data_IF_451889836067
#
_entry.id   IF_451889836067
#
_cell.length_a   1.000
_cell.length_b   1.000
_cell.length_c   1.000
_cell.angle_alpha   90.00
_cell.angle_beta   90.00
_cell.angle_gamma   90.00
#
_symmetry.space_group_name_H-M   'P 1'
#
loop_
_entity.id
_entity.type
_entity.pdbx_description
1 polymer ?
#
# COMPACT_ATOMS: atom_id res chain seq x y z
N UNK A 1 15.22 3.09 13.64
CA UNK A 1 15.28 4.07 14.13
C UNK A 1 15.03 4.30 15.48
N UNK A 2 13.50 4.13 15.95
CA UNK A 2 13.00 4.30 17.47
C UNK A 2 13.57 3.08 18.21
N UNK A 3 13.26 1.63 17.97
CA UNK A 3 14.11 0.89 18.50
C UNK A 3 15.25 1.08 19.11
N UNK A 4 16.08 1.64 18.62
CA UNK A 4 17.92 2.49 18.78
C UNK A 4 17.96 3.71 19.53
N UNK A 5 16.91 3.78 19.66
CA UNK A 5 17.03 5.68 20.45
C UNK A 5 17.80 6.53 19.77
N UNK A 6 17.88 6.42 17.96
CA UNK A 6 18.43 7.49 16.98
C UNK A 6 17.92 8.77 17.74
N UNK A 7 18.97 9.45 17.93
CA UNK A 7 18.67 10.94 18.15
C UNK A 7 17.98 11.69 17.09
N UNK A 8 18.75 11.92 16.25
CA UNK A 8 17.99 12.27 14.84
C UNK A 8 16.89 12.14 13.79
N UNK A 9 16.39 10.87 14.44
CA UNK A 9 15.26 10.07 14.04
C UNK A 9 13.87 11.02 13.85
N UNK A 10 13.91 12.16 13.96
CA UNK A 10 12.45 12.77 14.14
C UNK A 10 12.69 13.89 12.29
N UNK A 11 13.55 14.24 12.40
CA UNK A 11 14.38 14.95 11.30
C UNK A 11 14.88 14.02 10.12
N UNK A 12 15.25 12.86 10.00
CA UNK A 12 15.26 12.12 9.11
C UNK A 12 14.27 11.28 8.53
N UNK A 13 13.14 11.25 9.62
CA UNK A 13 11.75 10.78 9.08
C UNK A 13 10.92 12.41 8.48
N UNK A 14 11.23 13.37 8.64
CA UNK A 14 10.93 14.63 8.11
C UNK A 14 11.30 15.08 6.66
N UNK A 15 12.52 14.19 6.49
CA UNK A 15 13.21 14.33 5.11
C UNK A 15 12.52 13.82 3.74
N UNK A 16 12.16 11.98 4.67
CA UNK A 16 11.83 11.45 4.34
C UNK A 16 9.96 11.83 3.95
N UNK A 17 9.58 12.72 4.51
CA UNK A 17 7.93 12.86 4.48
C UNK A 17 7.82 14.10 3.41
N UNK A 18 9.62 14.80 3.12
CA UNK A 18 9.27 16.03 2.81
C UNK A 18 9.69 15.45 0.97
N UNK A 19 10.80 14.55 1.12
CA UNK A 19 10.46 13.64 -0.32
C UNK A 19 9.54 12.93 -0.70
N UNK A 20 8.52 12.85 -0.29
CA UNK A 20 7.06 11.57 -0.20
C UNK A 20 6.22 12.66 -1.33
N UNK A 21 6.21 14.21 -0.47
CA UNK A 21 5.74 15.69 -0.96
C UNK A 21 6.49 16.02 -2.18
N UNK A 22 7.47 15.64 -2.75
CA UNK A 22 7.96 16.96 -3.80
C UNK A 22 7.67 15.40 -4.90
N UNK A 23 7.52 14.55 -4.36
CA UNK A 23 7.40 12.87 -5.62
C UNK A 23 5.74 13.38 -6.13
N UNK A 24 5.23 13.17 -5.16
CA UNK A 24 3.56 13.58 -4.97
C UNK A 24 3.22 15.14 -6.07
N UNK A 25 3.71 15.81 -5.60
CA UNK A 25 3.81 17.42 -6.59
C UNK A 25 3.78 16.67 -7.79
N UNK A 26 5.38 16.27 -8.28
CA UNK A 26 6.00 16.11 -9.32
C UNK A 26 4.79 14.85 -10.13
N UNK A 27 4.41 14.21 -9.91
CA UNK A 27 3.16 12.77 -10.24
C UNK A 27 2.00 13.89 -11.17
N UNK A 28 1.49 14.98 -10.09
CA UNK A 28 0.42 15.59 -10.21
C UNK A 28 1.00 16.48 -11.35
N UNK A 29 1.48 16.78 -11.31
CA UNK A 29 1.94 17.67 -12.78
C UNK A 29 2.32 16.89 -13.63
N UNK A 30 2.89 15.96 -14.00
CA UNK A 30 2.76 14.84 -14.94
C UNK A 30 1.30 14.37 -15.49
N UNK A 31 0.35 14.31 -14.50
CA UNK A 31 -0.78 13.93 -14.63
C UNK A 31 -1.51 14.83 -15.07
N UNK A 32 -1.42 16.23 -15.09
CA UNK A 32 -2.16 17.34 -15.50
C UNK A 32 -1.05 17.83 -16.81
N UNK A 33 -0.85 17.14 -17.86
CA UNK A 33 0.16 17.38 -18.30
C UNK A 33 1.28 17.49 -19.44
N UNK A 34 1.72 18.46 -17.83
CA UNK A 34 3.45 18.77 -18.06
C UNK A 34 4.64 18.01 -18.26
N UNK A 35 5.17 17.50 -19.51
CA UNK A 35 5.96 16.57 -19.46
C UNK A 35 7.74 16.93 -19.46
N UNK A 36 7.71 17.92 -19.25
CA UNK A 36 9.59 18.00 -18.09
C UNK A 36 9.00 17.66 -17.01
N UNK A 37 7.86 17.39 -15.62
CA UNK A 37 7.62 16.93 -15.06
C UNK A 37 8.38 15.77 -14.44
N UNK A 38 8.53 14.68 -15.79
CA UNK A 38 9.26 13.41 -15.42
C UNK A 38 10.69 13.41 -15.76
N UNK A 39 11.43 14.65 -16.07
CA UNK A 39 12.58 14.43 -16.49
C UNK A 39 13.30 15.20 -14.69
N UNK A 40 12.50 16.22 -14.68
CA UNK A 40 12.76 16.64 -13.15
C UNK A 40 12.62 15.90 -11.88
N UNK A 41 11.38 14.99 -12.25
CA UNK A 41 11.47 14.06 -11.13
C UNK A 41 12.99 12.62 -10.93
N UNK A 42 13.11 12.31 -12.11
CA UNK A 42 14.24 11.67 -11.96
C UNK A 42 15.15 12.24 -11.43
N UNK A 43 15.99 13.15 -12.23
CA UNK A 43 17.19 14.39 -11.72
C UNK A 43 17.12 14.55 -10.01
N UNK A 44 15.85 14.44 -9.21
CA UNK A 44 15.53 14.94 -7.63
C UNK A 44 15.85 13.98 -7.06
N UNK A 45 14.59 12.67 -7.89
CA UNK A 45 15.43 11.13 -7.14
C UNK A 45 16.89 10.82 -7.15
N UNK A 46 17.47 11.00 -8.58
CA UNK A 46 18.84 11.23 -8.19
C UNK A 46 19.87 11.68 -7.40
N UNK A 47 19.56 12.91 -7.24
CA UNK A 47 20.24 13.98 -5.99
C UNK A 47 20.10 13.45 -4.66
N UNK A 48 18.55 13.46 -4.40
CA UNK A 48 17.65 12.93 -2.69
C UNK A 48 18.57 11.96 -2.86
N UNK A 49 18.49 10.98 -3.56
CA UNK A 49 18.96 9.45 -3.23
C UNK A 49 20.55 9.34 -2.75
N UNK A 50 21.65 10.06 -3.32
CA UNK A 50 22.83 9.92 -3.56
C UNK A 50 23.16 10.69 -2.20
N UNK A 51 22.58 11.59 -2.09
CA UNK A 51 22.37 12.91 -0.80
C UNK A 51 22.35 12.16 0.70
N UNK A 52 21.21 11.81 0.19
CA UNK A 52 20.36 11.15 2.02
C UNK A 52 21.02 10.37 2.44
N UNK A 53 21.51 8.70 0.97
CA UNK A 53 22.20 7.53 1.55
C UNK A 53 23.98 8.03 2.19
N UNK A 54 24.38 9.11 1.52
CA UNK A 54 25.60 9.39 1.89
C UNK A 54 26.20 9.93 3.11
N UNK A 55 24.80 10.61 3.47
CA UNK A 55 24.83 11.49 4.51
C UNK A 55 24.00 10.88 5.99
N UNK A 56 22.72 10.88 5.84
CA UNK A 56 21.92 10.92 6.72
C UNK A 56 21.43 9.15 6.64
N UNK A 57 21.75 8.47 5.97
CA UNK A 57 21.61 6.83 6.08
C UNK A 57 22.30 6.21 6.71
N UNK A 58 23.68 6.65 6.99
CA UNK A 58 25.16 6.72 6.96
C UNK A 58 25.41 6.74 8.30
N UNK A 59 24.86 8.24 9.33
CA UNK A 59 24.86 8.15 10.34
C UNK A 59 24.22 7.15 11.27
N UNK A 60 23.10 6.75 10.95
CA UNK A 60 22.31 6.07 11.40
C UNK A 60 22.87 4.76 11.84
N UNK A 61 23.41 4.12 10.25
CA UNK A 61 24.48 3.05 10.33
C UNK A 61 25.49 2.86 11.22
N UNK A 62 25.94 4.06 11.40
CA UNK A 62 27.43 4.85 12.38
C UNK A 62 27.41 4.26 13.68
N UNK A 63 25.66 4.95 14.17
CA UNK A 63 25.02 5.00 15.11
C UNK A 63 25.24 4.02 15.42
N UNK A 64 24.20 2.81 14.86
CA UNK A 64 24.14 1.43 15.24
C UNK A 64 25.50 0.67 15.58
N UNK A 65 26.18 0.52 14.72
CA UNK A 65 27.53 -0.41 14.39
C UNK A 65 28.09 0.40 15.90
N UNK A 66 28.38 1.52 16.23
CA UNK A 66 29.09 2.37 17.09
C UNK A 66 28.52 1.08 18.52
N UNK A 67 27.22 0.71 18.71
CA UNK A 67 26.11 0.63 19.54
C UNK A 67 26.05 -0.93 20.07
N UNK A 68 26.22 -1.77 18.81
CA UNK A 68 26.05 -3.13 18.63
C UNK A 68 27.35 -3.77 18.26
N UNK A 69 28.38 -4.63 18.81
CA UNK A 69 29.39 -5.34 17.97
C UNK A 69 28.88 -6.36 16.95
N UNK A 70 28.00 -6.75 16.84
CA UNK A 70 27.50 -7.55 15.93
C UNK A 70 26.03 -7.01 15.27
N UNK A 71 26.04 -6.43 14.36
CA UNK A 71 24.86 -5.58 13.99
C UNK A 71 24.06 -6.48 12.99
N UNK A 72 24.66 -7.54 12.45
CA UNK A 72 24.39 -8.26 11.14
C UNK A 72 23.87 -9.48 11.89
N UNK A 73 24.04 -10.02 12.88
CA UNK A 73 23.68 -10.87 13.38
C UNK A 73 22.14 -10.60 14.46
N UNK A 74 22.30 -9.26 14.60
CA UNK A 74 21.18 -8.24 15.12
C UNK A 74 20.19 -8.77 13.74
N UNK A 75 20.21 -8.10 13.05
CA UNK A 75 19.62 -7.84 11.76
C UNK A 75 18.63 -8.88 11.36
N UNK A 76 19.91 -10.28 11.19
CA UNK A 76 19.45 -11.71 10.73
C UNK A 76 18.07 -12.13 11.89
N UNK A 77 18.53 -11.78 12.84
CA UNK A 77 17.66 -12.65 13.82
C UNK A 77 16.89 -11.72 13.97
N UNK A 78 16.09 -10.40 13.43
CA UNK A 78 14.71 -9.57 13.10
C UNK A 78 13.97 -10.08 11.83
N UNK A 79 15.18 -10.22 11.21
CA UNK A 79 14.52 -11.12 9.82
C UNK A 79 13.83 -11.83 9.69
N UNK A 80 14.55 -13.41 10.58
CA UNK A 80 13.75 -14.13 11.08
C UNK A 80 12.75 -14.38 11.32
N UNK A 81 13.14 -13.55 12.59
CA UNK A 81 12.27 -13.52 13.74
C UNK A 81 10.84 -13.15 13.41
N UNK A 82 10.92 -11.72 12.56
CA UNK A 82 9.74 -10.98 12.81
C UNK A 82 8.68 -11.59 11.09
N UNK A 83 9.41 -12.01 10.29
CA UNK A 83 8.34 -12.18 9.27
C UNK A 83 7.84 -11.27 8.61
N UNK A 84 8.00 -10.18 9.02
CA UNK A 84 7.05 -8.90 8.43
C UNK A 84 8.35 -8.37 7.58
N UNK A 85 9.42 -9.01 7.17
CA UNK A 85 9.82 -7.73 5.96
C UNK A 85 10.29 -9.34 5.00
N UNK A 86 9.76 -8.59 3.94
CA UNK A 86 10.27 -9.42 2.41
C UNK A 86 10.97 -9.54 1.69
N UNK A 87 12.10 -10.00 1.66
CA UNK A 87 13.32 -9.92 0.32
C UNK A 87 13.05 -10.51 -0.94
N UNK A 88 12.56 -10.05 -2.04
CA UNK A 88 12.34 -10.92 -3.05
C UNK A 88 13.44 -11.45 -3.28
N UNK A 89 13.39 -12.38 -4.40
CA UNK A 89 14.58 -13.36 -4.72
C UNK A 89 15.60 -12.41 -5.48
N UNK A 90 15.20 -11.24 -6.52
CA UNK A 90 15.78 -9.99 -7.30
C UNK A 90 16.28 -9.21 -6.49
N UNK A 91 16.32 -9.17 -4.95
CA UNK A 91 16.73 -7.95 -4.34
C UNK A 91 18.06 -9.52 -3.65
N UNK A 92 17.85 -10.42 -3.59
CA UNK A 92 18.79 -10.95 -2.87
C UNK A 92 19.59 -11.39 -3.87
N UNK A 93 19.94 -12.17 -5.09
CA UNK A 93 20.42 -11.47 -6.21
C UNK A 93 20.93 -10.15 -6.57
N UNK A 94 20.80 -9.61 -6.58
CA UNK A 94 21.43 -7.92 -6.37
C UNK A 94 22.71 -7.93 -5.59
N UNK A 95 22.00 -7.76 -4.10
CA UNK A 95 23.17 -7.94 -2.80
C UNK A 95 24.29 -8.43 -3.23
N UNK A 96 23.76 -10.12 -3.43
CA UNK A 96 25.14 -11.23 -3.18
C UNK A 96 26.16 -10.93 -4.64
N UNK A 97 25.53 -10.63 -5.61
CA UNK A 97 26.17 -10.37 -6.80
C UNK A 97 26.89 -8.92 -6.73
N UNK A 98 26.38 -7.78 -5.69
CA UNK A 98 27.33 -6.61 -5.18
C UNK A 98 28.48 -7.20 -4.05
N UNK A 99 27.96 -7.55 -2.93
CA UNK A 99 28.50 -7.72 -1.89
C UNK A 99 29.57 -9.28 -1.88
N UNK A 100 28.76 -10.37 -2.23
CA UNK A 100 29.80 -11.59 -1.95
C UNK A 100 28.73 -12.14 -1.00
N UNK A 101 28.18 -11.58 -0.15
CA UNK A 101 27.38 -12.16 0.65
C UNK A 101 26.38 -13.36 0.27
N UNK A 102 26.12 -14.51 0.48
CA UNK A 102 25.43 -15.50 -0.05
C UNK A 102 24.64 -15.90 1.24
N UNK A 103 24.59 -15.76 2.65
CA UNK A 103 23.40 -16.48 3.34
C UNK A 103 22.76 -15.63 3.82
N UNK A 104 22.32 -14.90 2.72
CA UNK A 104 20.77 -14.16 2.61
C UNK A 104 19.70 -14.71 1.41
N UNK A 105 18.60 -15.05 1.81
CA UNK A 105 17.81 -15.76 1.52
C UNK A 105 16.43 -15.48 0.90
N UNK A 106 15.61 -15.55 -0.02
CA UNK A 106 14.54 -14.96 -0.33
C UNK A 106 13.47 -14.75 0.66
N UNK A 107 13.34 -14.36 1.68
CA UNK A 107 11.96 -14.26 2.66
C UNK A 107 10.80 -14.02 2.06
N UNK A 108 9.39 -14.88 2.06
CA UNK A 108 8.09 -14.97 1.90
C UNK A 108 7.30 -14.95 2.69
N UNK A 109 6.49 -14.15 3.00
CA UNK A 109 5.20 -14.90 4.07
C UNK A 109 4.20 -15.59 3.02
N UNK A 110 3.76 -17.27 3.42
CA UNK A 110 2.78 -17.96 2.90
C UNK A 110 1.78 -17.50 3.44
N UNK A 111 1.76 -17.02 4.64
CA UNK A 111 0.56 -16.53 5.42
C UNK A 111 -0.22 -15.03 5.23
N UNK A 112 -1.65 -15.47 4.49
CA UNK A 112 -1.76 -14.32 4.33
C UNK A 112 -2.39 -12.96 5.00
N UNK A 113 -2.47 -13.44 6.53
CA UNK A 113 -2.22 -12.44 7.43
C UNK A 113 -1.07 -11.48 7.47
N UNK A 114 0.11 -12.60 7.50
CA UNK A 114 0.96 -11.74 8.22
C UNK A 114 1.61 -10.82 6.56
N UNK A 115 0.83 -11.23 5.48
CA UNK A 115 0.97 -10.29 4.02
C UNK A 115 0.41 -8.74 4.35
N UNK A 116 -0.72 -8.97 4.60
CA UNK A 116 -1.27 -8.02 4.70
C UNK A 116 -0.98 -7.15 5.88
N UNK A 117 -1.02 -7.55 6.91
CA UNK A 117 0.02 -6.83 8.55
C UNK A 117 0.79 -5.78 7.57
N UNK A 118 1.56 -6.75 6.73
CA UNK A 118 2.89 -6.22 6.57
C UNK A 118 2.86 -5.08 5.24
N UNK A 119 2.04 -5.03 4.31
CA UNK A 119 1.43 -3.84 3.59
C UNK A 119 0.75 -3.00 4.20
N UNK A 120 -0.30 -3.16 5.27
CA UNK A 120 -0.70 -2.37 6.17
C UNK A 120 0.15 -1.65 6.81
N UNK A 121 1.56 -1.40 7.44
CA UNK A 121 2.50 -1.42 8.35
C UNK A 121 3.54 -0.32 7.51
N UNK A 122 3.67 -0.96 6.18
CA UNK A 122 4.83 -0.74 5.48
C UNK A 122 4.16 0.55 4.74
N UNK A 123 2.87 0.43 4.41
CA UNK A 123 2.32 1.78 3.74
C UNK A 123 1.87 2.29 4.69
N UNK A 124 1.82 2.59 6.22
CA UNK A 124 0.33 2.99 6.60
C UNK A 124 -0.92 3.75 6.28
N UNK A 125 -1.21 2.65 5.96
CA UNK A 125 -2.79 2.55 5.25
C UNK A 125 -4.09 3.03 6.33
N UNK A 126 -3.83 3.07 7.50
CA UNK A 126 -4.64 3.62 8.05
C UNK A 126 -5.42 5.60 7.89
N UNK A 127 -6.06 5.24 8.16
CA UNK A 127 -6.69 6.50 7.45
C UNK A 127 -7.84 7.22 9.01
N UNK A 128 -7.82 6.19 9.68
CA UNK A 128 -8.24 6.30 11.79
C UNK A 128 -9.97 6.44 11.43
N UNK A 129 -10.51 5.66 9.80
CA UNK A 129 -11.78 6.23 9.96
C UNK A 129 -12.40 4.51 10.43
N UNK A 130 -12.90 3.92 11.30
CA UNK A 130 -13.13 2.40 11.75
C UNK A 130 -13.74 1.80 10.22
N UNK A 131 -14.47 2.01 9.75
CA UNK A 131 -15.31 1.65 8.54
C UNK A 131 -14.39 1.53 6.87
N UNK A 132 -13.37 2.95 7.22
CA UNK A 132 -12.60 2.77 5.46
C UNK A 132 -11.64 2.04 5.85
N UNK A 133 -10.87 1.96 7.39
CA UNK A 133 -9.83 1.01 7.49
C UNK A 133 -10.14 -0.53 7.51
N UNK A 134 -11.27 -0.56 7.63
CA UNK A 134 -11.43 -1.97 7.42
C UNK A 134 -12.01 -1.80 6.30
N UNK A 135 -12.36 -1.24 5.48
CA UNK A 135 -12.74 -1.65 3.68
C UNK A 135 -11.31 -1.60 2.99
N UNK A 136 -10.38 -0.85 3.72
CA UNK A 136 -8.96 -0.73 3.18
C UNK A 136 -8.48 -2.27 3.60
N UNK A 137 -8.30 -3.09 4.64
CA UNK A 137 -8.15 -4.15 4.50
C UNK A 137 -8.26 -4.94 4.20
N UNK A 138 -9.86 -5.02 3.70
CA UNK A 138 -10.49 -6.25 3.12
C UNK A 138 -9.91 -5.91 1.40
N UNK A 139 -9.63 -4.84 1.16
CA UNK A 139 -9.28 -4.64 -0.43
C UNK A 139 -7.72 -5.35 -0.54
N UNK A 140 -6.75 -4.96 0.57
CA UNK A 140 -5.40 -5.69 0.60
C UNK A 140 -5.46 -6.79 0.99
N UNK A 141 -6.32 -7.68 1.49
CA UNK A 141 -6.92 -9.26 1.96
C UNK A 141 -7.20 -9.89 0.31
N UNK A 142 -8.13 -9.40 -0.37
CA UNK A 142 -8.20 -9.62 -1.78
C UNK A 142 -6.88 -9.65 -2.84
N UNK A 143 -5.82 -8.37 -2.38
CA UNK A 143 -4.66 -8.44 -2.97
C UNK A 143 -4.02 -9.75 -3.00
N UNK A 144 -3.66 -9.79 -1.51
CA UNK A 144 -2.65 -10.85 -1.00
C UNK A 144 -3.69 -12.18 -1.72
N UNK A 145 -4.73 -12.58 -1.53
CA UNK A 145 -5.36 -13.55 -2.34
C UNK A 145 -5.20 -13.86 -3.54
N UNK A 146 -5.24 -12.71 -4.29
CA UNK A 146 -4.87 -12.69 -5.82
C UNK A 146 -3.55 -13.07 -5.80
N UNK A 147 -3.10 -12.32 -5.46
CA UNK A 147 -0.93 -12.90 -5.23
C UNK A 147 -1.24 -14.39 -5.18
N UNK A 148 -1.95 -14.87 -4.03
CA UNK A 148 -1.24 -16.24 -3.70
C UNK A 148 -1.96 -17.59 -5.01
N UNK A 149 -2.81 -16.94 -5.31
CA UNK A 149 -3.59 -17.79 -6.25
C UNK A 149 -3.29 -17.93 -7.66
N UNK A 150 -2.04 -16.81 -8.09
CA UNK A 150 -1.16 -17.24 -8.77
C UNK A 150 0.04 -18.48 -8.64
N UNK A 151 0.28 -19.12 -7.61
CA UNK A 151 1.19 -20.04 -7.19
C UNK A 151 0.56 -22.02 -7.38
N UNK A 152 -0.57 -21.86 -7.81
CA UNK A 152 -0.78 -23.36 -7.51
C UNK A 152 -2.15 -23.58 -8.12
N UNK A 153 -2.34 -25.34 -8.65
CA UNK A 153 -3.14 -25.60 -9.49
C UNK A 153 -3.30 -26.50 -10.83
N UNK A 154 -4.28 -26.66 -11.49
CA UNK A 154 -4.35 -27.10 -12.93
C UNK A 154 -5.01 -25.74 -13.45
N UNK A 155 -4.97 -25.78 -14.80
CA UNK A 155 -4.85 -24.73 -15.77
C UNK A 155 -6.34 -23.94 -15.72
N UNK A 156 -7.74 -25.02 -16.09
CA UNK A 156 -8.85 -24.07 -16.10
C UNK A 156 -9.57 -23.87 -15.13
N UNK A 157 -9.13 -24.55 -14.00
CA UNK A 157 -10.40 -24.59 -12.58
C UNK A 157 -10.05 -23.34 -12.58
N UNK A 158 -8.21 -23.21 -12.51
CA UNK A 158 -8.02 -21.92 -11.68
C UNK A 158 -8.23 -20.15 -12.14
N UNK A 159 -8.55 -20.72 -13.76
CA UNK A 159 -8.91 -19.46 -14.71
C UNK A 159 -9.83 -19.10 -14.52
N UNK A 160 -11.20 -20.02 -13.82
CA UNK A 160 -12.59 -19.40 -13.48
C UNK A 160 -12.56 -19.05 -12.04
N UNK A 161 -11.55 -19.33 -11.40
CA UNK A 161 -11.57 -19.10 -9.97
C UNK A 161 -11.14 -17.40 -9.25
N UNK A 162 -9.97 -17.60 -10.16
CA UNK A 162 -9.35 -16.23 -10.28
C UNK A 162 -10.28 -14.93 -11.17
N UNK A 163 -10.71 -15.17 -12.61
CA UNK A 163 -11.70 -14.33 -12.48
C UNK A 163 -13.06 -13.98 -11.71
N UNK A 164 -13.65 -14.90 -11.18
CA UNK A 164 -14.35 -14.58 -10.13
C UNK A 164 -13.64 -13.86 -8.85
N UNK A 165 -12.72 -14.23 -8.52
CA UNK A 165 -12.12 -13.19 -7.24
C UNK A 165 -11.62 -12.02 -7.93
N UNK A 166 -11.19 -11.70 -9.08
CA UNK A 166 -11.22 -10.48 -9.62
C UNK A 166 -12.61 -9.34 -9.60
N UNK A 167 -13.14 -10.36 -10.28
CA UNK A 167 -14.58 -9.63 -10.45
C UNK A 167 -15.07 -8.75 -9.08
N UNK A 168 -15.08 -9.72 -8.01
CA UNK A 168 -15.21 -9.59 -6.64
C UNK A 168 -14.25 -8.42 -6.35
N UNK A 169 -13.10 -8.31 -6.37
CA UNK A 169 -12.53 -7.10 -5.63
C UNK A 169 -13.09 -5.98 -6.93
N UNK A 170 -13.68 -6.01 -7.80
CA UNK A 170 -13.52 -4.73 -8.51
C UNK A 170 -15.42 -4.65 -8.07
N UNK A 171 -16.13 -4.97 -7.93
CA UNK A 171 -17.36 -4.98 -7.41
C UNK A 171 -16.83 -4.34 -5.89
N UNK A 172 -16.32 -5.06 -4.97
CA UNK A 172 -15.99 -4.61 -3.70
C UNK A 172 -15.42 -3.27 -3.54
N UNK A 173 -14.43 -2.80 -5.18
CA UNK A 173 -13.49 -1.14 -4.75
C UNK A 173 -14.99 -0.33 -5.18
N UNK A 174 -15.99 -0.71 -5.94
CA UNK A 174 -16.92 0.14 -5.91
C UNK A 174 -17.78 0.27 -5.07
N UNK A 175 -18.02 -0.59 -4.42
CA UNK A 175 -18.22 -0.27 -3.04
C UNK A 175 -18.24 0.50 -1.70
N UNK A 176 -16.66 0.30 -1.96
CA UNK A 176 -15.68 1.28 -1.27
C UNK A 176 -15.84 2.93 -1.65
N UNK A 177 -15.48 2.69 -3.12
CA UNK A 177 -15.35 4.22 -3.15
C UNK A 177 -16.23 5.01 -3.23
N UNK A 178 -17.73 4.59 -3.60
CA UNK A 178 -19.03 4.70 -3.07
C UNK A 178 -18.91 5.91 -1.58
N UNK A 179 -18.78 5.04 -0.76
CA UNK A 179 -18.43 5.28 1.10
C UNK A 179 -17.35 6.79 1.07
N UNK A 180 -16.17 6.42 -0.08
CA UNK A 180 -15.21 7.82 0.35
C UNK A 180 -16.02 8.73 -0.46
N UNK A 181 -16.51 8.99 -1.59
CA UNK A 181 -16.99 9.95 -2.39
C UNK A 181 -18.05 10.25 -1.47
N UNK A 182 -19.23 9.96 -1.01
CA UNK A 182 -20.19 10.08 0.41
C UNK A 182 -19.32 10.94 1.15
N UNK A 183 -18.22 10.95 1.92
CA UNK A 183 -17.66 11.45 2.76
C UNK A 183 -17.01 12.84 2.34
N UNK A 184 -16.36 12.48 1.02
CA UNK A 184 -16.19 13.70 0.72
C UNK A 184 -17.16 14.64 0.00
N UNK A 185 -18.20 14.40 -0.65
CA UNK A 185 -19.17 15.02 -0.94
C UNK A 185 -19.84 16.01 0.33
N UNK A 186 -19.45 15.54 1.27
CA UNK A 186 -20.19 15.96 3.21
C UNK A 186 -19.10 16.65 3.10
N UNK A 187 -17.84 16.40 3.56
CA UNK A 187 -16.97 17.29 3.89
C UNK A 187 -15.55 17.71 3.00
N UNK A 188 -15.50 17.76 2.23
CA UNK A 188 -14.38 18.63 1.04
C UNK A 188 -15.27 18.53 -0.36
N UNK A 189 -16.00 18.81 -0.91
CA UNK A 189 -16.47 19.14 -2.27
C UNK A 189 -15.58 19.13 -3.45
N UNK A 190 -14.59 19.96 -2.83
CA UNK A 190 -13.59 20.64 -3.38
C UNK A 190 -12.51 19.78 -4.00
N UNK A 191 -12.55 18.43 -3.20
CA UNK A 191 -11.54 16.86 -3.58
C UNK A 191 -12.43 15.94 -4.47
N UNK A 192 -13.83 16.08 -4.47
CA UNK A 192 -14.83 14.60 -4.73
C UNK A 192 -14.13 14.78 -6.02
N UNK A 193 -14.67 15.83 -6.87
CA UNK A 193 -14.45 15.63 -8.58
C UNK A 193 -13.39 15.25 -9.28
N UNK A 194 -11.94 15.34 -8.67
CA UNK A 194 -10.50 15.21 -8.56
C UNK A 194 -10.64 13.17 -8.33
N UNK A 195 -10.89 13.21 -7.03
CA UNK A 195 -10.95 11.51 -6.22
C UNK A 195 -11.90 10.35 -7.08
N UNK A 196 -12.97 11.09 -7.54
CA UNK A 196 -14.19 10.17 -8.14
C UNK A 196 -13.59 10.00 -9.68
N UNK A 197 -12.93 10.71 -10.31
CA UNK A 197 -12.36 10.47 -11.04
C UNK A 197 -11.59 9.78 -11.32
N UNK A 198 -10.37 9.46 -9.97
CA UNK A 198 -9.41 8.62 -10.16
C UNK A 198 -9.83 7.09 -9.96
N UNK A 199 -11.04 7.24 -9.16
CA UNK A 199 -12.05 5.87 -8.97
C UNK A 199 -12.20 5.28 -10.29
N UNK A 200 -13.01 6.44 -11.22
CA UNK A 200 -13.50 6.38 -12.42
C UNK A 200 -12.48 5.37 -13.30
N UNK A 201 -11.62 6.25 -13.61
CA UNK A 201 -10.19 5.98 -14.47
C UNK A 201 -9.81 4.42 -14.15
N UNK A 202 -9.08 4.61 -12.80
CA UNK A 202 -9.00 2.89 -12.42
C UNK A 202 -10.18 2.01 -12.88
N UNK A 203 -11.42 2.22 -12.15
CA UNK A 203 -12.66 1.20 -12.29
C UNK A 203 -12.42 0.71 -14.44
N UNK A 204 -12.35 1.75 -15.25
CA UNK A 204 -12.52 1.73 -16.28
C UNK A 204 -11.00 1.01 -16.71
N UNK A 205 -9.96 1.12 -16.44
CA UNK A 205 -8.49 0.07 -17.33
C UNK A 205 -8.41 -0.61 -16.36
N UNK A 206 -8.60 -1.57 -15.34
CA UNK A 206 -9.21 -2.41 -14.75
C UNK A 206 -10.26 -3.69 -15.64
N UNK A 207 -11.34 -2.91 -15.86
CA UNK A 207 -12.68 -3.85 -16.29
C UNK A 207 -12.00 -3.82 -17.68
N UNK A 208 -11.09 -2.75 -18.67
CA UNK A 208 -10.77 -2.76 -19.86
C UNK A 208 -9.50 -4.43 -19.93
N UNK A 209 -9.18 -4.16 -18.82
CA UNK A 209 -7.84 -4.98 -18.72
C UNK A 209 -7.93 -6.26 -18.64
N UNK A 210 -9.43 -7.25 -17.92
CA UNK A 210 -9.71 -8.12 -17.52
C UNK A 210 -10.82 -8.53 -18.41
N UNK A 211 -11.28 -7.84 -19.92
CA UNK A 211 -11.70 -8.14 -20.86
C UNK A 211 -10.79 -8.48 -22.04
N UNK A 212 -9.91 -7.33 -21.79
CA UNK A 212 -8.65 -8.16 -22.35
C UNK A 212 -8.10 -9.78 -22.38
N UNK A 213 -8.11 -9.63 -21.18
CA UNK A 213 -7.77 -11.01 -20.04
C UNK A 213 -8.21 -12.73 -20.33
N UNK A 214 -9.66 -11.91 -21.01
CA UNK A 214 -10.68 -12.96 -21.62
C UNK A 214 -9.54 -14.04 -22.50
N UNK A 215 -8.68 -13.61 -23.55
CA UNK A 215 -8.35 -14.43 -24.43
C UNK A 215 -6.74 -15.39 -24.04
N UNK A 216 -6.76 -15.50 -22.90
CA UNK A 216 -5.69 -16.59 -22.32
C UNK A 216 -4.55 -16.47 -22.33
N UNK A 217 -3.81 -15.45 -22.13
CA UNK A 217 -2.76 -15.12 -21.72
C UNK A 217 -2.26 -14.98 -20.38
N UNK A 218 -1.94 -16.00 -19.52
CA UNK A 218 -1.57 -15.99 -18.39
C UNK A 218 -0.26 -14.92 -17.62
N UNK A 219 0.26 -14.54 -18.43
CA UNK A 219 1.28 -13.00 -18.34
C UNK A 219 0.58 -11.55 -17.77
N UNK A 220 -0.73 -11.67 -18.37
CA UNK A 220 -1.98 -10.65 -18.60
C UNK A 220 -2.67 -10.64 -17.12
N UNK A 221 -2.92 -11.94 -16.86
CA UNK A 221 -3.70 -12.14 -15.57
C UNK A 221 -2.46 -11.16 -14.59
N UNK A 222 -1.15 -12.09 -14.38
CA UNK A 222 -0.21 -11.48 -13.40
C UNK A 222 -0.13 -10.12 -13.47
N UNK A 223 -0.20 -9.45 -14.78
CA UNK A 223 0.23 -8.08 -14.44
C UNK A 223 -1.13 -6.98 -14.24
N UNK A 224 -2.26 -7.88 -14.48
CA UNK A 224 -3.76 -7.38 -14.05
C UNK A 224 -3.61 -7.43 -12.53
N UNK A 225 -3.13 -8.10 -11.43
CA UNK A 225 -2.93 -8.27 -10.18
C UNK A 225 -2.05 -7.25 -9.68
N UNK A 226 -1.03 -6.80 -10.66
CA UNK A 226 0.17 -5.83 -10.09
C UNK A 226 -0.31 -4.37 -9.94
N UNK A 227 -0.74 -4.33 -11.43
CA UNK A 227 -1.82 -3.11 -11.11
C UNK A 227 -3.30 -2.97 -10.57
N UNK A 228 -3.31 -3.60 -10.00
CA UNK A 228 -4.51 -3.51 -9.51
C UNK A 228 -4.27 -3.15 -7.68
N UNK A 229 -2.95 -3.86 -7.48
CA UNK A 229 -2.31 -3.75 -6.15
C UNK A 229 -1.43 -2.55 -6.03
N UNK A 230 -0.83 -2.41 -7.23
CA UNK A 230 0.02 -0.78 -6.77
C UNK A 230 -0.71 0.20 -7.02
N UNK A 231 -2.29 0.36 -7.67
CA UNK A 231 -3.63 1.68 -7.79
C UNK A 231 -4.02 1.56 -6.58
N UNK A 232 -4.30 0.44 -5.46
CA UNK A 232 -5.27 0.38 -4.96
C UNK A 232 -4.35 0.48 -3.39
N UNK A 233 -3.05 0.28 -3.29
CA UNK A 233 -2.20 0.58 -1.96
C UNK A 233 -1.64 2.06 -2.19
N UNK A 234 -1.27 2.06 -3.68
CA UNK A 234 -0.69 3.71 -3.77
C UNK A 234 -1.52 4.43 -3.27
N UNK A 235 -3.14 4.82 -3.93
CA UNK A 235 -4.41 5.66 -3.70
C UNK A 235 -4.32 5.51 -2.08
N UNK A 236 -4.70 4.31 -1.66
CA UNK A 236 -5.03 4.49 -0.09
C UNK A 236 -3.82 5.24 0.57
N UNK A 237 -2.30 4.96 0.34
CA UNK A 237 -1.30 5.33 0.56
C UNK A 237 -0.89 6.93 0.75
N UNK A 238 -1.77 7.65 -0.26
CA UNK A 238 -1.84 8.83 -0.84
C UNK A 238 -3.10 9.76 -1.02
N UNK A 239 -3.67 9.23 -1.47
CA UNK A 239 -4.99 10.09 -2.03
C UNK A 239 -5.88 9.71 -0.85
N UNK A 240 -5.98 9.09 -0.07
CA UNK A 240 -7.05 8.76 0.84
C UNK A 240 -6.48 9.14 2.22
N UNK A 241 -5.24 9.67 2.21
CA UNK A 241 -4.91 9.80 3.68
C UNK A 241 -5.41 11.15 3.80
N UNK A 242 -6.02 12.31 2.77
CA UNK A 242 -6.85 13.38 2.90
C UNK A 242 -8.04 12.85 3.93
N UNK A 243 -8.47 11.58 4.49
CA UNK A 243 -9.61 11.14 5.17
C UNK A 243 -9.37 11.13 6.39
N UNK A 244 -8.31 11.37 6.94
CA UNK A 244 -7.71 10.91 8.41
C UNK A 244 -7.56 12.77 8.69
N UNK A 245 -7.18 14.00 7.61
CA UNK A 245 -7.54 15.40 8.23
C UNK A 245 -8.97 15.34 8.37
N UNK A 246 -10.13 14.63 7.88
CA UNK A 246 -11.56 14.88 7.96
C UNK A 246 -11.69 14.42 9.21
N UNK A 247 -11.25 13.27 9.44
CA UNK A 247 -11.43 12.34 10.78
C UNK A 247 -10.65 13.40 11.59
N UNK A 248 -10.16 13.94 12.12
CA UNK A 248 -10.03 14.61 12.92
C UNK A 248 -10.45 16.51 12.95
N UNK A 249 -10.71 16.93 12.16
CA UNK A 249 -11.19 18.28 11.92
C UNK A 249 -12.88 18.12 12.34
N UNK A 250 -13.61 16.76 12.47
CA UNK A 250 -15.19 16.84 11.90
C UNK A 250 -15.50 15.62 12.69
N UNK A 251 -14.60 14.96 13.53
CA UNK A 251 -14.77 13.71 14.65
C UNK A 251 -16.57 13.53 14.69
N UNK A 252 -17.27 14.37 14.88
CA UNK A 252 -18.22 13.96 15.92
C UNK A 252 -19.43 14.27 14.77
N UNK A 253 -19.24 14.77 14.05
CA UNK A 253 -20.30 14.77 12.90
C UNK A 253 -20.26 14.31 11.57
N UNK A 254 -18.88 13.70 11.49
CA UNK A 254 -18.36 12.20 10.59
C UNK A 254 -18.90 11.16 11.04
N UNK A 255 -18.97 11.18 12.58
CA UNK A 255 -19.54 9.73 13.27
C UNK A 255 -20.87 9.68 13.36
N UNK A 256 -21.81 11.16 13.70
CA UNK A 256 -23.10 11.29 13.39
C UNK A 256 -23.34 10.74 11.74
N UNK A 257 -23.06 11.39 11.15
CA UNK A 257 -23.41 10.61 9.38
C UNK A 257 -22.99 9.40 9.47
N UNK A 258 -21.90 8.85 9.30
CA UNK A 258 -21.88 7.65 9.43
C UNK A 258 -22.58 6.45 9.91
N UNK A 259 -22.95 7.09 11.02
CA UNK A 259 -24.16 5.75 12.13
C UNK A 259 -25.30 6.43 10.89
N UNK A 260 -26.01 7.34 10.71
CA UNK A 260 -27.03 7.60 9.83
C UNK A 260 -26.85 6.61 8.28
N UNK A 261 -25.90 6.50 7.90
CA UNK A 261 -25.99 5.78 6.66
C UNK A 261 -25.63 4.99 6.88
N UNK A 262 -25.40 3.95 7.99
CA UNK A 262 -24.99 2.50 8.30
C UNK A 262 -26.95 2.46 8.42
N UNK A 263 -27.82 3.37 9.30
CA UNK A 263 -28.84 2.89 10.03
C UNK A 263 -30.00 2.72 8.84
N UNK A 264 -29.67 3.66 7.53
CA UNK A 264 -30.48 3.57 6.53
C UNK A 264 -30.40 2.58 5.40
N UNK A 265 -29.00 1.97 6.24
CA UNK A 265 -28.85 0.52 4.79
C UNK A 265 -28.02 1.79 3.86
N UNK A 266 -27.35 2.76 3.23
CA UNK A 266 -27.02 2.92 2.36
C UNK A 266 -25.17 2.35 2.66
N UNK A 267 -24.91 2.56 3.68
CA UNK A 267 -23.63 1.69 4.25
C UNK A 267 -23.80 0.34 4.75
N UNK A 268 -22.76 -0.73 3.92
CA UNK A 268 -23.07 -2.16 4.44
C UNK A 268 -21.86 -2.47 5.24
N UNK A 269 -22.11 -3.16 6.64
CA UNK A 269 -21.19 -3.40 7.54
C UNK A 269 -21.29 -4.50 7.42
N UNK A 270 -20.87 -5.45 6.58
CA UNK A 270 -20.35 -6.39 6.30
C UNK A 270 -19.62 -7.72 7.92
N UNK A 271 -20.08 -8.49 8.54
CA UNK A 271 -20.06 -8.87 9.74
C UNK A 271 -18.39 -9.91 10.00
N UNK A 272 -18.03 -10.43 8.43
CA UNK A 272 -16.68 -11.14 8.11
C UNK A 272 -15.56 -9.97 8.11
N UNK A 273 -15.77 -8.75 7.42
CA UNK A 273 -14.52 -7.74 7.46
C UNK A 273 -14.05 -6.93 8.55
N UNK A 274 -15.49 -7.47 9.12
CA UNK A 274 -15.71 -6.37 10.92
C UNK A 274 -14.68 -7.53 11.57
N UNK A 275 -14.86 -9.04 11.50
CA UNK A 275 -14.39 -9.93 12.27
C UNK A 275 -12.83 -9.46 11.97
N UNK A 276 -12.85 -9.81 11.00
CA UNK A 276 -10.89 -9.85 10.06
C UNK A 276 -10.72 -8.63 10.45
N UNK A 277 -11.08 -7.24 10.33
CA UNK A 277 -10.39 -6.02 10.93
C UNK A 277 -10.32 -6.21 12.29
N UNK A 278 -10.74 -6.48 13.30
CA UNK A 278 -10.82 -6.37 14.19
C UNK A 278 -9.66 -7.85 14.70
N UNK A 279 -9.38 -8.69 14.31
CA UNK A 279 -8.54 -9.50 14.15
C UNK A 279 -7.47 -8.53 14.30
N UNK A 280 -7.10 -8.54 12.74
CA UNK A 280 -5.84 -7.69 12.36
C UNK A 280 -5.25 -6.19 13.22
N UNK A 281 -6.59 -5.92 14.12
CA UNK A 281 -6.52 -4.72 15.17
C UNK A 281 -5.58 -5.09 16.30
N UNK A 282 -5.72 -6.66 16.75
CA UNK A 282 -5.35 -7.38 17.73
C UNK A 282 -3.76 -6.77 17.80
N UNK A 283 -2.95 -7.21 16.35
CA UNK A 283 -2.07 -7.52 15.88
C UNK A 283 -0.89 -6.43 15.44
N UNK A 284 -2.18 -5.46 15.69
CA UNK A 284 -0.94 -3.84 15.63
C UNK A 284 -0.18 -3.40 16.26
#
# INVERSE_FOLDING_TARGET
MKKFDFPEQREHKSQHKHFIRVVEHRINERKSGDVKASSFLVNFLRKWLYNHILTEDRKYGQYITRRKKNSEIYFKDILEKTKIISISQKQVELYSAITGFTDLHEISSENALLEVLKIWKIYRLNVNIPIIDMQHLWLVKMIVELEQKKKIGSASDREQAFMHSIKTAINYSKEHFILEEMIFEKFMPNILKTHSFQHRQFLEFISLRNEQNKQGLYAAISNLVADFKEWIVSHIAIDDRILKYIAKKNSDELKEFLSTEISEGRVNVNPEHLRFYNRIRKML
#
